data_IF_013382512448
#
_entry.id   IF_013382512448
#
_cell.length_a   1.000
_cell.length_b   1.000
_cell.length_c   1.000
_cell.angle_alpha   90.00
_cell.angle_beta   90.00
_cell.angle_gamma   90.00
#
_symmetry.space_group_name_H-M   'P 1'
#
loop_
_entity.id
_entity.type
_entity.pdbx_description
1 polymer ?
#
# COMPACT_ATOMS: atom_id res chain seq x y z
N UNK A 1 9.99 -43.37 -17.46
CA UNK A 1 9.65 -42.29 -18.01
C UNK A 1 9.68 -40.83 -17.03
N UNK A 2 10.45 -39.74 -16.93
CA UNK A 2 10.80 -39.16 -16.36
C UNK A 2 9.60 -37.92 -16.09
N UNK A 3 9.29 -37.58 -15.34
CA UNK A 3 8.22 -36.44 -14.92
C UNK A 3 8.49 -35.25 -15.11
N UNK A 4 7.93 -34.30 -16.18
CA UNK A 4 8.64 -33.21 -16.25
C UNK A 4 7.70 -32.00 -15.15
N UNK A 5 8.71 -31.24 -14.85
CA UNK A 5 8.47 -30.21 -13.58
C UNK A 5 7.66 -28.71 -14.35
N UNK A 6 6.50 -28.69 -14.12
CA UNK A 6 5.71 -27.77 -14.33
C UNK A 6 6.22 -26.08 -13.99
N UNK A 7 6.12 -25.43 -15.06
CA UNK A 7 6.85 -24.02 -14.75
C UNK A 7 6.05 -23.44 -13.91
N UNK A 8 6.86 -22.91 -12.80
CA UNK A 8 5.99 -21.46 -12.15
C UNK A 8 6.21 -20.57 -12.41
N UNK A 9 4.40 -20.15 -13.00
CA UNK A 9 3.91 -19.06 -13.32
C UNK A 9 4.24 -17.87 -12.68
N UNK A 10 5.49 -16.71 -12.94
CA UNK A 10 5.52 -15.46 -12.17
C UNK A 10 4.39 -14.96 -12.70
N UNK A 11 3.87 -14.09 -11.72
CA UNK A 11 2.28 -13.57 -10.57
C UNK A 11 2.83 -12.14 -11.88
N UNK A 12 1.93 -11.74 -12.98
CA UNK A 12 1.88 -11.17 -13.69
C UNK A 12 0.73 -9.85 -12.83
N UNK A 13 1.00 -8.31 -12.52
CA UNK A 13 0.90 -7.37 -11.96
C UNK A 13 -0.40 -7.27 -12.27
N UNK A 14 -1.26 -7.30 -11.28
CA UNK A 14 -2.73 -6.96 -11.99
C UNK A 14 -2.68 -5.64 -11.70
N UNK A 15 -3.30 -5.50 -13.22
CA UNK A 15 -3.65 -3.74 -13.50
C UNK A 15 -5.11 -3.44 -12.84
N UNK A 16 -5.55 -2.56 -12.35
CA UNK A 16 -6.77 -2.05 -12.22
C UNK A 16 -7.66 -2.44 -11.01
N UNK A 17 -8.32 -1.72 -10.54
CA UNK A 17 -9.29 -1.77 -9.32
C UNK A 17 -10.20 -3.25 -9.20
N UNK A 18 -9.82 -3.88 -8.94
CA UNK A 18 -10.45 -5.35 -9.21
C UNK A 18 -10.41 -5.70 -7.53
N UNK A 19 -11.64 -5.57 -6.55
CA UNK A 19 -12.34 -5.73 -5.25
C UNK A 19 -11.81 -7.38 -4.96
N UNK A 20 -11.05 -7.58 -4.09
CA UNK A 20 -10.41 -8.93 -3.82
C UNK A 20 -11.51 -9.75 -3.02
N UNK A 21 -11.71 -10.32 -3.76
CA UNK A 21 -13.40 -11.82 -3.17
C UNK A 21 -12.56 -12.84 -2.34
N UNK A 22 -11.47 -12.85 -1.88
CA UNK A 22 -10.79 -13.57 -0.55
C UNK A 22 -10.92 -13.56 0.63
N UNK A 23 -12.25 -14.54 1.24
CA UNK A 23 -12.83 -14.07 2.53
C UNK A 23 -11.48 -13.62 3.95
N UNK A 24 -10.27 -13.82 3.89
CA UNK A 24 -9.26 -14.25 4.69
C UNK A 24 -9.49 -12.86 5.24
N UNK A 25 -9.16 -13.19 6.64
CA UNK A 25 -9.59 -12.29 8.23
C UNK A 25 -8.70 -10.40 7.85
N UNK A 26 -7.69 -10.64 6.71
CA UNK A 26 -7.06 -9.06 6.89
C UNK A 26 -7.41 -8.85 5.26
N UNK A 27 -8.42 -9.22 4.58
CA UNK A 27 -8.48 -8.42 3.36
C UNK A 27 -9.41 -7.34 3.98
N UNK A 28 -9.14 -5.98 3.14
CA UNK A 28 -10.34 -4.86 3.70
C UNK A 28 -11.21 -4.98 2.96
N UNK A 29 -11.57 -5.54 1.67
CA UNK A 29 -12.86 -5.29 0.70
C UNK A 29 -13.64 -6.92 1.06
N UNK A 30 -13.26 -7.76 2.22
CA UNK A 30 -14.22 -8.66 2.55
C UNK A 30 -15.41 -7.61 2.88
N UNK A 31 -16.41 -8.76 3.09
CA UNK A 31 -17.96 -8.20 3.60
C UNK A 31 -17.85 -9.02 5.19
N UNK A 32 -17.97 -8.26 5.70
CA UNK A 32 -18.19 -8.33 7.68
C UNK A 32 -19.79 -9.36 7.51
N UNK A 33 -19.27 -11.02 8.05
CA UNK A 33 -20.80 -11.00 7.74
C UNK A 33 -21.44 -11.74 9.33
N UNK A 34 -20.26 -11.37 10.46
CA UNK A 34 -20.46 -11.38 12.08
C UNK A 34 -19.79 -10.78 12.80
N UNK A 35 -20.34 -11.21 14.20
CA UNK A 35 -19.97 -10.17 14.81
C UNK A 35 -18.50 -10.37 16.12
N UNK A 36 -18.08 -11.79 15.41
CA UNK A 36 -16.56 -12.00 15.71
C UNK A 36 -15.48 -11.30 14.47
N UNK A 37 -16.03 -11.13 13.47
CA UNK A 37 -15.28 -10.41 12.76
C UNK A 37 -14.62 -9.23 13.01
N UNK A 38 -13.27 -8.82 12.34
CA UNK A 38 -12.08 -7.65 12.23
C UNK A 38 -13.10 -6.82 11.30
N UNK A 39 -13.08 -5.22 11.88
CA UNK A 39 -13.75 -3.86 10.53
C UNK A 39 -12.70 -3.90 10.03
N UNK A 40 -13.38 -3.21 9.13
CA UNK A 40 -12.19 -2.46 7.82
C UNK A 40 -11.28 -1.97 8.31
N UNK A 41 -11.58 -0.87 9.43
CA UNK A 41 -10.96 -0.19 10.47
C UNK A 41 -9.72 -0.80 11.14
N UNK A 42 -10.11 -1.88 11.52
CA UNK A 42 -9.24 -2.82 12.37
C UNK A 42 -8.22 -2.92 11.56
N UNK A 43 -8.74 -3.73 10.36
CA UNK A 43 -7.78 -4.00 9.66
C UNK A 43 -6.96 -3.75 8.72
N UNK A 44 -6.90 -2.20 8.22
CA UNK A 44 -6.02 -1.31 7.96
C UNK A 44 -5.22 -0.66 9.21
N UNK A 45 -5.82 -0.86 10.09
CA UNK A 45 -4.90 -0.41 11.29
C UNK A 45 -3.65 -1.70 11.12
N UNK A 46 -3.98 -3.20 11.67
CA UNK A 46 -3.41 -4.08 11.50
C UNK A 46 -2.27 -4.07 10.44
N UNK A 47 -3.08 -3.85 8.87
CA UNK A 47 -2.17 -3.76 7.78
C UNK A 47 -0.57 -2.90 8.73
N UNK A 48 -0.90 -1.55 8.55
CA UNK A 48 -0.64 -0.58 9.01
C UNK A 48 1.01 -0.89 10.02
N UNK A 49 0.83 -2.04 10.61
CA UNK A 49 1.75 -2.31 11.71
C UNK A 49 2.67 -2.96 10.95
N UNK A 50 1.95 -4.22 10.25
CA UNK A 50 2.58 -5.04 9.33
C UNK A 50 3.45 -4.82 8.19
N UNK A 51 2.89 -3.37 7.44
CA UNK A 51 3.50 -3.17 6.39
C UNK A 51 4.48 -1.88 6.51
N UNK A 52 5.11 -1.71 7.88
CA UNK A 52 5.63 0.03 7.68
C UNK A 52 7.04 -0.33 7.16
N UNK A 53 7.95 -1.60 6.65
CA UNK A 53 8.67 -1.59 6.29
C UNK A 53 8.98 -1.75 4.76
N UNK A 54 9.31 -1.11 3.88
CA UNK A 54 9.71 -1.30 2.57
C UNK A 54 9.79 -2.94 1.54
N UNK A 55 9.57 -3.31 0.56
CA UNK A 55 9.10 -4.86 0.14
C UNK A 55 10.88 -4.54 -1.02
N UNK A 56 11.39 -5.58 -0.39
CA UNK A 56 13.08 -5.79 -1.53
C UNK A 56 12.67 -7.00 -2.10
N UNK A 57 13.40 -7.00 -3.42
CA UNK A 57 13.71 -8.16 -4.52
C UNK A 57 14.56 -8.97 -3.74
N UNK A 58 14.55 -9.99 -4.20
CA UNK A 58 16.15 -11.15 -4.11
C UNK A 58 17.36 -10.69 -3.79
N UNK A 59 17.73 -9.68 -5.03
CA UNK A 59 18.58 -8.77 -4.82
C UNK A 59 19.26 -7.97 -3.97
N UNK A 60 17.48 -7.37 -3.55
CA UNK A 60 17.92 -7.09 -2.40
C UNK A 60 17.87 -5.40 -3.35
N UNK A 61 17.03 -4.84 -3.88
CA UNK A 61 16.63 -3.55 -4.56
C UNK A 61 15.12 -3.42 -3.82
N UNK A 62 15.08 -2.18 -3.52
CA UNK A 62 13.45 -1.31 -3.36
C UNK A 62 12.34 -2.10 -4.08
N UNK A 63 11.47 -2.33 -4.40
CA UNK A 63 10.33 -2.62 -5.24
C UNK A 63 9.04 -1.68 -4.65
N UNK A 64 8.80 -1.75 -3.66
CA UNK A 64 7.83 -1.06 -2.79
C UNK A 64 8.40 0.21 -1.76
N UNK A 65 8.71 1.01 -2.01
CA UNK A 65 9.14 2.23 -0.77
C UNK A 65 7.57 2.22 0.32
N UNK A 66 8.63 2.16 1.45
CA UNK A 66 7.70 2.44 2.83
C UNK A 66 7.08 3.57 2.62
N UNK A 67 5.73 3.20 3.38
CA UNK A 67 4.45 4.46 3.62
C UNK A 67 5.57 5.55 4.12
N UNK A 68 5.08 6.90 3.65
CA UNK A 68 5.97 7.77 3.88
C UNK A 68 6.63 8.39 3.56
N UNK A 69 7.96 7.21 3.63
CA UNK A 69 9.23 7.43 3.08
C UNK A 69 9.22 7.12 1.16
N UNK A 70 8.59 8.10 0.47
CA UNK A 70 8.43 8.25 -1.15
C UNK A 70 9.98 9.38 -1.07
N UNK A 71 10.95 8.88 -1.80
CA UNK A 71 12.02 9.70 -2.59
C UNK A 71 11.28 10.71 -3.75
N UNK A 72 11.72 11.87 -3.58
CA UNK A 72 11.32 12.67 -4.10
C UNK A 72 12.61 13.14 -5.51
N UNK A 73 12.35 13.34 -6.69
CA UNK A 73 13.18 13.40 -7.29
C UNK A 73 14.40 15.24 -6.87
N UNK A 74 15.66 14.78 -6.74
CA UNK A 74 16.58 15.68 -6.34
C UNK A 74 16.20 17.26 -7.56
N UNK A 75 16.31 18.11 -6.68
CA UNK A 75 15.97 19.57 -7.27
C UNK A 75 14.20 19.83 -6.97
N UNK A 76 13.38 19.00 -6.27
CA UNK A 76 12.17 18.98 -6.39
C UNK A 76 11.89 20.41 -5.10
N UNK A 77 11.39 21.84 -5.45
CA UNK A 77 11.08 22.73 -4.86
C UNK A 77 9.79 22.69 -4.20
N UNK A 78 9.47 23.08 -2.97
CA UNK A 78 8.16 23.57 -2.38
C UNK A 78 7.75 25.27 -3.04
N UNK A 79 7.25 25.76 -3.58
CA UNK A 79 6.55 27.26 -3.32
C UNK A 79 5.63 27.41 -2.81
N UNK A 80 5.60 28.50 -2.33
CA UNK A 80 3.78 29.15 -1.98
C UNK A 80 3.83 30.22 -2.54
N UNK A 81 2.62 30.39 -3.04
CA UNK A 81 1.61 31.28 -3.46
C UNK A 81 1.69 32.83 -2.87
N UNK A 82 2.31 33.74 -3.39
CA UNK A 82 1.86 35.06 -2.54
C UNK A 82 0.47 35.29 -2.03
N UNK A 83 0.26 35.52 -0.89
CA UNK A 83 -1.49 36.04 -0.49
C UNK A 83 -1.46 36.92 0.40
N UNK A 84 -2.63 37.99 0.13
CA UNK A 84 -2.74 38.95 0.99
C UNK A 84 -3.15 38.56 2.80
N UNK A 85 -3.74 37.58 2.63
CA UNK A 85 -4.36 36.29 3.92
C UNK A 85 -3.21 36.15 4.96
N UNK A 86 -1.94 35.85 4.48
CA UNK A 86 -0.59 35.79 5.45
C UNK A 86 -0.43 37.08 6.11
N UNK A 87 -0.73 38.02 6.05
CA UNK A 87 -0.63 39.58 6.28
C UNK A 87 -1.36 39.89 6.88
N UNK A 88 -2.88 39.12 7.27
CA UNK A 88 -4.16 39.79 7.93
C UNK A 88 -3.75 39.38 9.59
N UNK A 89 -4.58 40.27 10.54
CA UNK A 89 -4.23 39.79 11.74
C UNK A 89 -5.46 38.65 12.08
N UNK A 90 -4.92 37.61 12.79
CA UNK A 90 -5.74 36.46 13.00
C UNK A 90 -6.60 36.79 13.97
N UNK A 91 -7.54 37.40 13.79
CA UNK A 91 -8.44 37.74 14.76
C UNK A 91 -9.70 37.67 14.46
#
# INVERSE_FOLDING_TARGET
>A
KPKQKGQANKGKARTGNRVNSTGHSLNVDRQRTGDGMRDKSTIRRLQMYRNFKPKRDKTGKIVKAAPFQSTLPSGTVARIAPNRKWFGKCL
#
